data_IF_181479034511
#
_entry.id   IF_181479034511
#
_cell.length_a   1.000
_cell.length_b   1.000
_cell.length_c   1.000
_cell.angle_alpha   90.00
_cell.angle_beta   90.00
_cell.angle_gamma   90.00
#
_symmetry.space_group_name_H-M   'P 1'
#
loop_
_entity.id
_entity.type
_entity.pdbx_description
1 polymer ?
#
# COMPACT_ATOMS: atom_id res chain seq x y z
N UNK A 1 8.23 -18.35 9.62
CA UNK A 1 6.66 -19.27 9.59
C UNK A 1 7.02 -18.60 11.70
N UNK A 2 8.02 -19.60 12.04
CA UNK A 2 7.86 -19.91 13.78
C UNK A 2 7.80 -18.90 14.32
N UNK A 3 8.20 -17.46 14.14
CA UNK A 3 8.08 -16.28 14.74
C UNK A 3 7.60 -15.24 14.13
N UNK A 4 7.04 -14.95 12.95
CA UNK A 4 6.21 -14.15 12.37
C UNK A 4 4.42 -14.40 12.51
N UNK A 5 4.00 -15.68 11.98
CA UNK A 5 2.95 -16.14 12.11
C UNK A 5 2.01 -16.32 13.81
N UNK A 6 1.11 -15.04 13.64
CA UNK A 6 0.50 -15.25 14.53
C UNK A 6 -0.97 -15.86 14.65
N UNK A 7 -1.04 -16.75 15.06
CA UNK A 7 -2.10 -17.59 15.19
C UNK A 7 -3.41 -17.19 15.53
N UNK A 8 -3.14 -16.12 16.44
CA UNK A 8 -4.16 -15.13 17.31
C UNK A 8 -4.97 -14.34 16.27
N UNK A 9 -4.31 -13.74 15.38
CA UNK A 9 -4.50 -12.80 14.53
C UNK A 9 -4.96 -13.16 13.05
N UNK A 10 -4.08 -14.48 12.94
CA UNK A 10 -4.23 -15.21 11.56
C UNK A 10 -3.42 -14.45 10.41
N UNK A 11 -2.06 -13.47 11.28
CA UNK A 11 -1.42 -12.82 10.19
C UNK A 11 -0.16 -12.89 10.37
N UNK A 12 0.75 -12.83 9.61
CA UNK A 12 2.23 -12.59 9.92
C UNK A 12 2.23 -10.79 10.62
N UNK A 13 2.89 -10.74 11.53
CA UNK A 13 3.53 -9.50 12.03
C UNK A 13 4.95 -9.65 12.27
N UNK A 14 4.81 -8.41 12.65
CA UNK A 14 6.84 -8.08 13.15
C UNK A 14 6.76 -9.19 14.91
N UNK A 15 7.87 -9.05 14.81
CA UNK A 15 8.04 -10.12 16.00
C UNK A 15 9.06 -9.36 16.92
N UNK A 16 8.73 -8.78 18.28
CA UNK A 16 9.63 -8.26 19.25
C UNK A 16 10.12 -9.61 19.90
N UNK A 17 11.52 -9.65 19.49
CA UNK A 17 12.19 -10.88 20.07
C UNK A 17 12.42 -10.92 21.21
N UNK A 18 12.99 -9.32 21.89
CA UNK A 18 13.03 -9.02 23.59
C UNK A 18 12.42 -9.72 24.26
N UNK A 19 10.52 -9.33 24.11
CA UNK A 19 9.80 -9.56 25.00
C UNK A 19 8.94 -10.57 24.60
N UNK A 20 9.12 -11.28 23.58
CA UNK A 20 8.69 -12.60 23.03
C UNK A 20 7.13 -12.71 22.54
N UNK A 21 7.34 -11.69 21.80
CA UNK A 21 5.50 -11.31 21.59
C UNK A 21 5.38 -10.58 20.08
N UNK A 22 4.27 -11.07 19.48
CA UNK A 22 4.35 -9.86 18.19
C UNK A 22 3.62 -8.51 18.49
N UNK A 23 4.25 -8.10 16.93
CA UNK A 23 3.43 -6.34 17.32
C UNK A 23 1.63 -6.74 17.43
N UNK A 24 1.27 -5.28 17.38
CA UNK A 24 -0.08 -5.92 17.26
C UNK A 24 -0.49 -4.79 15.88
N UNK A 25 0.65 -4.43 15.16
CA UNK A 25 0.46 -3.48 13.95
C UNK A 25 0.32 -4.53 12.55
N UNK A 26 -0.24 -4.57 11.72
CA UNK A 26 -0.37 -4.93 10.68
C UNK A 26 -0.10 -4.20 9.33
N UNK A 27 0.82 -4.85 8.15
CA UNK A 27 1.86 -4.11 7.35
C UNK A 27 1.53 -5.18 5.86
N UNK A 28 1.83 -4.15 5.49
CA UNK A 28 1.01 -4.65 3.78
C UNK A 28 2.35 -5.49 3.23
N UNK A 29 3.42 -5.96 3.70
CA UNK A 29 4.66 -6.07 3.62
C UNK A 29 3.98 -7.82 3.77
N UNK A 30 3.38 -8.12 4.66
CA UNK A 30 2.70 -9.51 5.48
C UNK A 30 2.46 -10.22 3.64
N UNK A 31 2.03 -9.19 2.65
CA UNK A 31 1.51 -10.12 1.36
C UNK A 31 2.68 -10.37 0.57
N UNK A 32 3.82 -10.29 1.16
CA UNK A 32 5.06 -10.87 0.60
C UNK A 32 4.99 -12.58 0.55
N UNK A 33 4.56 -13.03 1.87
CA UNK A 33 4.25 -14.18 2.19
C UNK A 33 3.73 -15.08 1.26
N UNK A 34 2.62 -14.17 0.81
CA UNK A 34 1.76 -14.88 -0.15
C UNK A 34 2.49 -15.27 -1.63
N UNK A 35 2.95 -14.41 -1.86
CA UNK A 35 3.92 -13.88 -3.10
C UNK A 35 5.17 -15.14 -2.99
N UNK A 36 5.55 -15.39 -2.15
CA UNK A 36 6.72 -16.37 -1.57
C UNK A 36 6.00 -17.89 -1.49
N UNK A 37 4.81 -18.07 -1.73
CA UNK A 37 3.99 -19.30 -0.45
C UNK A 37 4.69 -19.44 0.38
N UNK A 38 5.39 -18.83 1.51
CA UNK A 38 5.30 -18.98 2.75
C UNK A 38 4.43 -19.16 3.27
N UNK A 39 2.98 -18.49 2.95
CA UNK A 39 1.33 -18.85 3.60
C UNK A 39 0.95 -19.68 2.30
N UNK A 40 0.12 -20.98 2.27
CA UNK A 40 -0.85 -21.44 0.95
C UNK A 40 -1.96 -22.32 2.37
N UNK A 41 -3.41 -22.40 1.09
CA UNK A 41 -4.51 -23.08 1.88
C UNK A 41 -4.77 -21.89 2.55
N UNK A 42 -5.47 -22.77 4.09
CA UNK A 42 -6.41 -22.02 4.43
C UNK A 42 -5.51 -20.90 5.20
N UNK A 43 -4.28 -20.90 5.61
CA UNK A 43 -3.65 -19.90 6.23
C UNK A 43 -3.55 -18.44 5.64
N UNK A 44 -3.36 -18.85 4.09
CA UNK A 44 -3.08 -17.83 3.07
C UNK A 44 -4.58 -16.48 3.10
N UNK A 45 -5.82 -17.92 3.36
CA UNK A 45 -6.99 -17.17 2.72
C UNK A 45 -7.31 -16.23 4.12
N UNK A 46 -7.34 -16.68 5.07
CA UNK A 46 -7.33 -16.48 6.61
C UNK A 46 -6.64 -15.14 6.47
N UNK A 47 -4.93 -15.06 6.31
CA UNK A 47 -4.59 -13.80 5.74
C UNK A 47 -4.53 -12.53 5.04
N UNK A 48 -5.20 -13.65 4.14
CA UNK A 48 -5.44 -12.33 3.11
C UNK A 48 -6.87 -11.49 3.71
N UNK A 49 -7.83 -12.54 4.14
CA UNK A 49 -8.93 -11.84 4.61
C UNK A 49 -8.75 -10.42 5.60
N UNK A 50 -7.70 -10.50 6.66
CA UNK A 50 -7.32 -10.00 7.82
C UNK A 50 -6.74 -8.84 7.16
N UNK A 51 -5.67 -9.28 6.71
CA UNK A 51 -5.16 -7.37 5.78
C UNK A 51 -5.82 -7.14 5.14
N UNK A 52 -6.96 -7.64 4.22
CA UNK A 52 -7.82 -6.54 3.48
C UNK A 52 -8.83 -5.76 4.50
N UNK A 53 -9.29 -6.55 5.28
CA UNK A 53 -10.17 -5.97 5.91
C UNK A 53 -9.54 -4.71 7.04
N UNK A 54 -8.22 -4.56 7.34
CA UNK A 54 -7.51 -3.73 7.80
C UNK A 54 -6.65 -2.76 6.90
N UNK A 55 -6.36 -2.88 5.54
CA UNK A 55 -5.13 -1.63 5.10
C UNK A 55 -6.10 -1.90 4.01
N UNK A 56 -7.04 -2.48 3.38
CA UNK A 56 -7.94 -1.76 2.63
C UNK A 56 -8.57 -0.67 2.41
N UNK A 57 -8.51 0.48 1.39
CA UNK A 57 -9.01 1.56 1.73
C UNK A 57 -9.58 2.20 0.04
N UNK A 58 -10.22 3.13 -0.25
CA UNK A 58 -10.73 3.65 -1.40
C UNK A 58 -9.61 3.84 -2.65
N UNK A 59 -8.30 3.76 -2.14
CA UNK A 59 -7.49 4.19 -2.82
C UNK A 59 -6.40 2.92 -3.34
N UNK A 60 -6.59 2.21 -2.66
CA UNK A 60 -5.60 0.65 -2.61
C UNK A 60 -5.42 0.39 -0.80
N UNK A 61 -4.63 -0.10 -1.07
CA UNK A 61 -3.70 -0.85 0.37
C UNK A 61 -2.64 0.29 1.21
N UNK A 62 -3.48 0.79 2.19
CA UNK A 62 -2.71 1.46 3.48
C UNK A 62 -1.10 0.56 3.63
N UNK A 63 -0.09 0.93 4.08
CA UNK A 63 1.20 0.33 4.51
C UNK A 63 0.91 -0.49 5.76
N UNK A 64 0.32 0.73 7.06
CA UNK A 64 0.05 -0.15 8.03
C UNK A 64 -1.97 -0.03 8.38
N UNK A 65 -1.96 -1.00 9.26
CA UNK A 65 -3.26 -0.80 10.24
C UNK A 65 -3.26 0.75 10.88
N UNK A 66 -2.26 0.88 11.73
CA UNK A 66 -2.05 1.59 12.65
C UNK A 66 -1.39 2.79 12.71
N UNK A 67 -1.31 4.10 12.87
CA UNK A 67 -0.50 4.58 13.31
C UNK A 67 0.00 5.66 14.61
N UNK A 68 0.47 5.22 15.32
CA UNK A 68 0.42 5.71 16.80
C UNK A 68 0.63 6.95 17.23
N UNK A 69 0.92 7.89 16.13
CA UNK A 69 0.84 9.26 16.29
C UNK A 69 -0.21 9.67 15.48
N UNK A 70 -0.54 11.27 16.17
CA UNK A 70 -1.74 12.04 15.28
C UNK A 70 -0.37 12.79 13.90
N UNK A 71 1.02 12.40 14.17
CA UNK A 71 1.39 12.98 12.92
C UNK A 71 1.55 12.04 11.77
N UNK A 72 1.11 12.27 10.74
CA UNK A 72 0.98 10.80 9.51
C UNK A 72 2.43 11.09 8.65
N UNK A 73 3.06 9.88 8.77
CA UNK A 73 4.15 9.41 8.68
C UNK A 73 3.95 9.16 7.11
N UNK A 74 5.26 8.87 6.22
CA UNK A 74 5.26 8.45 5.16
C UNK A 74 5.05 6.64 5.15
N UNK A 75 5.28 5.90 6.25
CA UNK A 75 4.61 4.49 6.44
C UNK A 75 3.57 4.40 7.43
N UNK A 76 2.73 5.49 7.52
CA UNK A 76 1.49 5.25 8.61
C UNK A 76 0.35 5.00 7.71
N UNK A 77 -0.74 4.62 8.49
CA UNK A 77 -1.68 4.32 7.86
C UNK A 77 -2.78 4.84 6.92
N UNK A 78 -2.03 6.50 6.90
CA UNK A 78 -2.84 7.40 5.83
C UNK A 78 -1.62 7.20 4.39
N UNK A 79 -1.00 6.34 4.42
CA UNK A 79 0.05 6.21 3.11
C UNK A 79 -0.23 5.09 1.91
N UNK A 80 0.28 5.60 1.33
CA UNK A 80 0.12 4.36 -0.09
C UNK A 80 1.34 4.37 -0.85
N UNK A 81 1.69 3.27 -1.04
CA UNK A 81 3.28 3.30 -1.90
C UNK A 81 3.14 2.38 -3.42
N UNK A 82 3.04 2.89 -4.50
CA UNK A 82 3.33 1.93 -5.53
C UNK A 82 4.26 0.70 -5.45
N UNK A 83 5.59 0.77 -4.70
CA UNK A 83 5.95 -0.45 -4.64
C UNK A 83 5.41 -1.41 -3.77
N UNK A 84 4.23 -0.93 -2.54
CA UNK A 84 4.10 -1.84 -1.74
C UNK A 84 3.07 -2.72 -2.37
N UNK A 85 1.80 -2.19 -3.12
CA UNK A 85 1.12 -2.39 -4.11
C UNK A 85 1.79 -3.43 -5.05
N UNK A 86 2.57 -3.20 -5.43
CA UNK A 86 3.32 -4.44 -6.20
C UNK A 86 3.06 -5.38 -5.85
N UNK A 87 4.01 -5.67 -4.40
CA UNK A 87 3.66 -6.51 -3.80
C UNK A 87 2.69 -7.36 -3.35
N UNK A 88 1.72 -6.74 -3.12
CA UNK A 88 0.22 -7.14 -2.57
C UNK A 88 -0.49 -7.83 -3.71
N UNK A 89 -0.36 -6.86 -4.85
CA UNK A 89 -0.83 -7.51 -6.02
C UNK A 89 -0.51 -9.23 -6.49
N UNK A 90 0.78 -8.99 -6.62
CA UNK A 90 1.61 -9.76 -6.90
C UNK A 90 1.26 -11.20 -6.09
N UNK A 91 1.00 -11.23 -4.92
CA UNK A 91 1.18 -12.16 -3.89
C UNK A 91 -0.06 -12.69 -3.81
N UNK A 92 -1.64 -11.36 -3.71
CA UNK A 92 -3.00 -12.12 -4.53
C UNK A 92 -3.08 -12.79 -5.31
N UNK A 93 -2.28 -12.59 -6.87
CA UNK A 93 -2.27 -13.27 -7.95
C UNK A 93 -1.94 -14.60 -7.82
N UNK A 94 -0.05 -14.47 -6.82
CA UNK A 94 0.11 -15.84 -6.94
C UNK A 94 -0.27 -16.61 -6.18
N UNK A 95 -1.08 -16.14 -5.11
CA UNK A 95 -1.97 -17.43 -4.24
C UNK A 95 -3.45 -17.79 -4.62
N UNK A 96 -3.27 -17.30 -6.15
CA UNK A 96 -5.20 -17.65 -6.65
C UNK A 96 -6.23 -16.67 -6.25
N UNK A 97 -5.63 -15.55 -5.14
CA UNK A 97 -6.87 -14.66 -5.21
C UNK A 97 -7.03 -13.53 -6.05
N UNK A 98 -7.58 -13.73 -7.20
CA UNK A 98 -7.57 -13.22 -7.92
C UNK A 98 -8.31 -12.12 -8.21
N UNK A 99 -10.05 -12.31 -8.02
CA UNK A 99 -10.72 -11.05 -7.89
C UNK A 99 -10.30 -10.00 -6.88
N UNK A 100 -9.68 -10.10 -5.60
CA UNK A 100 -9.74 -9.38 -4.50
C UNK A 100 -8.00 -8.41 -4.94
N UNK A 101 -6.95 -9.48 -6.23
CA UNK A 101 -6.18 -8.56 -6.69
C UNK A 101 -6.60 -7.58 -8.03
N UNK A 102 -7.56 -7.95 -8.75
CA UNK A 102 -8.31 -6.86 -9.82
C UNK A 102 -9.06 -5.90 -9.06
N UNK A 103 -9.35 -6.05 -7.73
CA UNK A 103 -10.45 -4.75 -7.03
C UNK A 103 -9.21 -4.23 -6.37
N UNK A 104 -8.22 -4.32 -6.11
CA UNK A 104 -6.91 -3.31 -5.47
C UNK A 104 -6.57 -3.16 -6.50
N UNK A 105 -5.88 -3.54 -7.76
CA UNK A 105 -5.69 -3.27 -8.64
C UNK A 105 -6.55 -1.57 -9.40
N UNK A 106 -7.94 -1.86 -9.43
CA UNK A 106 -8.41 -1.36 -9.99
C UNK A 106 -8.34 0.39 -9.10
N UNK A 107 -8.61 0.10 -7.71
CA UNK A 107 -8.38 1.44 -7.05
C UNK A 107 -7.29 2.31 -7.01
N UNK A 108 -5.53 1.61 -7.36
CA UNK A 108 -5.14 1.99 -7.61
C UNK A 108 -4.66 2.48 -8.90
N UNK A 109 -5.10 2.24 -9.88
CA UNK A 109 -5.04 2.50 -11.10
C UNK A 109 -6.05 3.40 -11.37
N UNK A 110 -7.05 4.18 -10.76
CA UNK A 110 -7.82 5.34 -10.73
C UNK A 110 -7.32 5.95 -10.12
N UNK A 111 -6.47 6.11 -8.67
CA UNK A 111 -6.13 6.83 -7.96
C UNK A 111 -4.45 7.92 -8.78
N UNK A 112 -3.90 6.55 -9.74
CA UNK A 112 -2.35 7.30 -10.20
C UNK A 112 -3.16 7.88 -11.46
N UNK A 113 -4.00 7.20 -12.08
CA UNK A 113 -4.54 7.96 -13.24
C UNK A 113 -5.38 9.39 -12.78
N UNK A 114 -5.97 9.61 -11.78
CA UNK A 114 -7.03 10.74 -11.36
C UNK A 114 -5.54 11.69 -11.19
N UNK A 115 -4.67 11.20 -10.55
CA UNK A 115 -3.44 12.78 -9.99
C UNK A 115 -2.48 13.22 -11.41
N UNK A 116 -2.14 11.83 -12.31
CA UNK A 116 -1.94 11.78 -13.77
C UNK A 116 -2.41 12.86 -14.56
N UNK A 117 -3.94 13.01 -15.01
CA UNK A 117 -4.62 13.88 -15.45
C UNK A 117 -4.77 14.85 -14.53
N UNK A 118 -5.21 14.89 -13.51
CA UNK A 118 -5.25 16.57 -12.43
C UNK A 118 -4.85 16.09 -11.25
N UNK A 119 -3.45 16.51 -11.11
CA UNK A 119 -2.65 16.46 -10.24
C UNK A 119 -3.42 17.99 -8.85
N UNK A 120 -3.72 17.42 -7.93
CA UNK A 120 -4.41 18.18 -7.12
C UNK A 120 -3.24 19.39 -6.96
N UNK A 121 -4.46 20.98 -6.94
CA UNK A 121 -3.52 21.91 -7.39
C UNK A 121 -2.45 22.78 -6.26
N UNK A 122 -2.45 23.46 -6.53
CA UNK A 122 -0.76 23.43 -6.01
C UNK A 122 -1.46 23.94 -4.36
N UNK A 123 -0.21 22.84 -3.94
CA UNK A 123 -0.42 22.63 -2.16
C UNK A 123 0.39 23.58 -1.35
N UNK A 124 -0.10 24.18 -0.36
CA UNK A 124 1.20 24.97 0.97
C UNK A 124 1.60 23.53 0.94
N UNK A 125 2.90 23.49 1.81
CA UNK A 125 3.42 22.11 2.34
C UNK A 125 4.11 22.97 3.24
N UNK A 126 2.91 21.96 4.60
CA UNK A 126 2.44 23.10 6.06
C UNK A 126 3.97 23.09 6.50
N UNK A 127 4.84 22.10 6.88
CA UNK A 127 5.64 21.89 7.81
C UNK A 127 7.20 22.18 7.31
N UNK A 128 7.58 22.48 6.29
CA UNK A 128 9.00 22.86 5.75
C UNK A 128 9.18 24.32 4.71
N UNK A 129 8.29 24.73 3.92
CA UNK A 129 8.49 25.61 3.36
C UNK A 129 7.14 26.52 3.14
N UNK A 130 6.98 27.70 3.16
CA UNK A 130 5.65 28.59 2.60
C UNK A 130 6.12 28.82 1.54
N UNK A 131 6.58 27.58 0.66
CA UNK A 131 6.83 27.58 -1.09
C UNK A 131 5.12 27.14 -1.42
N UNK A 132 4.75 27.60 -2.53
CA UNK A 132 3.53 27.00 -3.22
C UNK A 132 4.61 26.33 -4.05
N UNK A 133 4.20 24.70 -4.17
CA UNK A 133 4.36 23.93 -5.70
C UNK A 133 3.63 23.84 -6.37
N UNK A 134 4.40 24.20 -7.74
CA UNK A 134 3.45 24.06 -8.97
C UNK A 134 3.37 21.95 -9.20
N UNK A 135 2.50 21.40 -9.52
CA UNK A 135 2.28 19.82 -9.79
C UNK A 135 2.13 20.05 -11.13
N UNK A 136 3.41 19.47 -12.13
CA UNK A 136 3.10 19.52 -13.24
C UNK A 136 2.10 18.31 -13.91
N UNK A 137 1.00 18.62 -14.95
CA UNK A 137 0.65 17.03 -15.13
C UNK A 137 1.27 16.29 -15.81
N UNK A 138 0.92 14.77 -15.82
CA UNK A 138 1.46 13.93 -16.71
C UNK A 138 2.75 13.34 -16.40
N UNK A 139 2.28 13.59 -15.06
CA UNK A 139 3.56 13.06 -13.67
C UNK A 139 2.61 11.90 -12.81
N UNK A 140 4.00 10.82 -12.85
CA UNK A 140 3.88 9.55 -11.63
C UNK A 140 4.39 10.28 -10.39
N UNK A 141 3.92 9.81 -9.57
CA UNK A 141 3.96 10.70 -8.03
C UNK A 141 4.59 9.40 -6.75
N UNK A 142 6.00 9.53 -6.06
CA UNK A 142 6.34 9.07 -5.56
C UNK A 142 5.48 8.39 -4.62
N UNK A 143 4.71 8.91 -3.95
CA UNK A 143 3.23 8.37 -2.91
C UNK A 143 2.15 8.83 -2.72
N UNK A 144 0.84 8.29 -2.03
CA UNK A 144 -0.22 8.77 -2.40
C UNK A 144 -1.33 8.83 -0.85
N UNK A 145 -2.02 9.56 -0.49
CA UNK A 145 -2.86 9.68 0.81
C UNK A 145 -3.67 8.18 0.60
N UNK A 146 -4.34 7.46 1.58
CA UNK A 146 -5.35 7.03 1.98
C UNK A 146 -6.56 7.46 0.59
N UNK A 147 -6.61 8.81 0.73
CA UNK A 147 -8.03 9.02 0.34
C UNK A 147 -7.89 9.60 -1.54
N UNK A 148 -6.20 8.66 -2.00
CA UNK A 148 -6.19 8.92 -3.54
C UNK A 148 -5.60 10.61 -3.63
N UNK A 149 -5.34 11.23 -2.82
CA UNK A 149 -4.27 12.11 -3.38
C UNK A 149 -2.65 12.06 -2.88
N UNK A 150 -1.97 13.25 -3.33
CA UNK A 150 -0.56 13.13 -3.37
C UNK A 150 -0.39 13.03 -1.62
N UNK A 151 0.65 12.69 -1.44
CA UNK A 151 0.91 12.57 0.01
C UNK A 151 2.23 13.50 -0.16
N UNK A 152 2.04 15.00 0.63
CA UNK A 152 3.29 15.75 0.68
C UNK A 152 3.41 15.30 2.46
N UNK A 153 3.29 14.70 3.18
CA UNK A 153 3.20 14.35 4.78
C UNK A 153 4.34 14.22 4.61
N UNK A 154 5.14 14.89 5.88
CA UNK A 154 7.04 14.44 6.09
C UNK A 154 7.57 15.23 5.01
N UNK A 155 7.32 15.08 3.88
CA UNK A 155 8.33 15.39 2.90
C UNK A 155 7.49 15.62 1.46
N UNK A 156 7.66 16.68 0.38
CA UNK A 156 7.13 16.69 -0.80
C UNK A 156 7.11 15.53 -1.49
N UNK A 157 6.53 14.76 -2.34
CA UNK A 157 6.07 14.09 -2.83
C UNK A 157 6.79 14.53 -3.84
N UNK A 158 7.66 14.23 -4.85
CA UNK A 158 8.68 14.29 -6.25
C UNK A 158 7.69 13.42 -7.20
N UNK A 159 7.30 13.79 -8.55
CA UNK A 159 7.11 12.89 -9.59
C UNK A 159 9.10 11.95 -9.70
N UNK A 160 8.61 10.48 -9.41
CA UNK A 160 9.52 9.61 -9.52
C UNK A 160 8.66 8.22 -10.12
N UNK A 161 9.27 8.50 -11.18
CA UNK A 161 8.51 7.22 -12.70
C UNK A 161 8.83 5.81 -11.90
N UNK A 162 9.97 5.29 -11.08
CA UNK A 162 9.92 3.83 -10.53
C UNK A 162 9.36 3.13 -9.95
N UNK A 163 9.10 3.81 -8.78
CA UNK A 163 7.81 3.54 -7.50
C UNK A 163 6.62 3.28 -8.22
N UNK A 164 5.99 4.37 -9.12
CA UNK A 164 4.57 4.11 -9.30
C UNK A 164 4.48 3.14 -10.71
N UNK A 165 5.45 3.53 -11.83
CA UNK A 165 5.14 2.88 -12.80
C UNK A 165 5.11 1.27 -13.12
N UNK A 166 5.78 1.02 -12.39
CA UNK A 166 5.92 -0.78 -11.85
C UNK A 166 4.62 -1.22 -11.76
N UNK A 167 3.87 -0.94 -10.48
CA UNK A 167 2.70 -1.82 -10.11
C UNK A 167 1.89 -0.80 -10.75
N UNK A 168 1.93 0.02 -11.76
CA UNK A 168 0.55 0.78 -13.07
C UNK A 168 0.48 -0.45 -13.54
N UNK A 169 1.66 -0.56 -14.07
CA UNK A 169 1.48 -1.49 -15.61
C UNK A 169 1.28 -3.04 -15.07
N UNK A 170 1.53 -3.61 -13.68
CA UNK A 170 1.35 -4.61 -13.02
C UNK A 170 -0.68 -4.56 -13.13
N UNK A 171 -0.74 -3.62 -12.77
CA UNK A 171 -2.23 -2.98 -12.29
C UNK A 171 -2.99 -3.26 -13.57
N UNK A 172 -2.78 -2.81 -14.81
CA UNK A 172 -3.03 -2.81 -15.90
C UNK A 172 -3.39 -4.62 -16.34
N UNK A 173 -2.00 -5.40 -16.38
CA UNK A 173 -1.98 -6.48 -17.12
C UNK A 173 -3.10 -7.27 -15.77
N UNK A 174 -3.39 -6.93 -14.86
CA UNK A 174 -4.19 -7.85 -13.75
C UNK A 174 -5.59 -7.39 -14.35
N UNK A 175 -6.10 -6.36 -14.89
CA UNK A 175 -7.32 -6.22 -15.24
C UNK A 175 -7.30 -6.27 -16.21
N UNK A 176 -6.90 -5.97 -17.32
CA UNK A 176 -7.14 -6.95 -18.81
C UNK A 176 -6.64 -8.39 -19.28
N UNK A 177 -6.34 -9.26 -18.17
CA UNK A 177 -5.92 -10.91 -18.80
C UNK A 177 -7.40 -11.20 -17.62
N UNK A 178 -8.32 -10.74 -17.98
CA UNK A 178 -9.59 -11.40 -18.09
C UNK A 178 -10.00 -12.95 -18.34
#
# INVERSE_FOLDING_TARGET
KKYLWSPQRGLMLDYDYVNGKHTEISCITSFTALMWHVIEGAQAEEMKNNLLRELEVKSGLTVCSESQEDIPYQFGRTAIWGSMQFQAMKGLIKAGFREDAERVALKYLNMVTKNYVDPYPDQYIPHKTRTLVKRPYGCLWEKFTHDGDINDNEYYSSPILGFTAAPYILALEIVRNK
#
